data_IF_417500372576
#
_entry.id   IF_417500372576
#
_cell.length_a   1.000
_cell.length_b   1.000
_cell.length_c   1.000
_cell.angle_alpha   90.00
_cell.angle_beta   90.00
_cell.angle_gamma   90.00
#
_symmetry.space_group_name_H-M   'P 1'
#
loop_
_entity.id
_entity.type
_entity.pdbx_description
1 polymer ?
#
# COMPACT_ATOMS: atom_id res chain seq x y z
N UNK A 1 4.31 -15.49 -39.58
CA UNK A 1 4.14 -15.05 -38.38
C UNK A 1 5.40 -15.28 -37.72
N UNK A 2 6.81 -14.88 -37.21
CA UNK A 2 8.28 -15.03 -36.97
C UNK A 2 8.16 -15.04 -35.13
N UNK A 3 8.38 -16.24 -35.11
CA UNK A 3 9.03 -16.97 -33.29
C UNK A 3 9.78 -15.94 -32.76
N UNK A 4 9.44 -15.37 -31.99
CA UNK A 4 10.05 -14.34 -31.15
C UNK A 4 10.62 -15.71 -29.91
N UNK A 5 12.14 -16.46 -30.19
CA UNK A 5 12.98 -16.83 -29.35
C UNK A 5 13.56 -16.45 -28.28
N UNK A 6 12.81 -16.14 -27.17
CA UNK A 6 13.96 -15.16 -25.96
C UNK A 6 15.28 -16.06 -25.21
N UNK A 7 16.17 -15.55 -26.68
CA UNK A 7 17.47 -15.26 -25.82
C UNK A 7 17.77 -14.14 -24.55
N UNK A 8 17.13 -15.12 -23.79
CA UNK A 8 18.30 -14.58 -22.61
C UNK A 8 19.40 -14.67 -22.22
N UNK A 9 20.53 -13.65 -22.85
CA UNK A 9 21.70 -13.89 -22.63
C UNK A 9 22.14 -13.44 -21.08
N UNK A 10 23.10 -14.47 -20.71
CA UNK A 10 24.17 -14.86 -19.50
C UNK A 10 24.48 -13.03 -19.37
N UNK A 11 23.34 -12.32 -18.71
CA UNK A 11 24.05 -10.61 -18.57
C UNK A 11 24.43 -10.61 -16.73
N UNK A 12 25.15 -11.39 -16.77
CA UNK A 12 26.12 -11.44 -15.51
C UNK A 12 27.63 -12.01 -16.41
N UNK A 13 28.46 -10.79 -17.78
CA UNK A 13 29.05 -11.18 -18.21
C UNK A 13 30.20 -10.87 -16.85
N UNK A 14 31.31 -12.27 -16.71
CA UNK A 14 32.44 -12.34 -15.62
C UNK A 14 33.30 -11.56 -16.04
N UNK A 15 32.84 -10.14 -15.96
CA UNK A 15 34.27 -9.49 -16.05
C UNK A 15 35.18 -9.73 -15.21
N UNK A 16 36.30 -10.24 -14.93
CA UNK A 16 37.33 -9.85 -14.30
C UNK A 16 38.13 -8.83 -13.85
N UNK A 17 37.39 -8.01 -13.01
CA UNK A 17 37.67 -7.38 -12.68
C UNK A 17 39.55 -6.91 -12.65
N UNK A 18 40.29 -5.94 -13.14
CA UNK A 18 41.76 -5.95 -13.78
C UNK A 18 41.74 -5.31 -12.09
N UNK A 19 42.54 -6.94 -11.29
CA UNK A 19 43.73 -6.86 -10.40
C UNK A 19 44.74 -6.16 -10.99
N UNK A 20 44.74 -4.84 -10.05
CA UNK A 20 46.30 -4.09 -10.79
C UNK A 20 47.21 -4.74 -10.77
N UNK A 21 48.07 -3.98 -11.73
CA UNK A 21 49.49 -4.38 -11.90
C UNK A 21 50.43 -5.37 -10.94
N UNK A 22 51.65 -5.67 -12.04
CA UNK A 22 52.31 -6.84 -11.43
C UNK A 22 53.61 -6.21 -10.84
N UNK A 23 53.12 -6.11 -9.57
CA UNK A 23 54.36 -5.87 -8.38
C UNK A 23 54.28 -5.75 -7.20
N UNK A 24 53.27 -6.97 -6.90
CA UNK A 24 53.70 -7.57 -5.07
C UNK A 24 53.13 -8.94 -4.97
N UNK A 25 52.95 -9.92 -6.02
CA UNK A 25 52.75 -11.38 -5.21
C UNK A 25 53.48 -12.22 -4.26
N UNK A 26 53.48 -11.86 -3.04
CA UNK A 26 54.32 -12.71 -2.34
C UNK A 26 53.63 -13.73 -2.17
N UNK A 27 54.63 -15.04 -1.88
CA UNK A 27 54.73 -16.64 -2.27
C UNK A 27 53.64 -17.28 -0.89
N UNK A 28 52.68 -16.47 -0.25
CA UNK A 28 51.71 -16.95 0.93
C UNK A 28 50.20 -17.10 0.21
N UNK A 29 49.48 -18.30 -0.45
CA UNK A 29 48.60 -18.80 -1.05
C UNK A 29 47.71 -18.33 -0.14
N UNK A 30 47.01 -17.54 0.51
CA UNK A 30 45.87 -17.00 1.06
C UNK A 30 45.64 -15.61 0.72
N UNK A 31 44.30 -15.00 0.15
CA UNK A 31 43.51 -14.05 0.62
C UNK A 31 42.62 -14.19 1.29
N UNK A 32 43.35 -13.56 2.67
CA UNK A 32 42.75 -12.90 3.92
C UNK A 32 41.85 -12.08 3.62
N UNK A 33 40.72 -11.72 2.77
CA UNK A 33 39.82 -11.18 2.68
C UNK A 33 38.28 -11.78 3.44
N UNK A 34 37.72 -11.39 4.18
CA UNK A 34 37.01 -11.76 5.11
C UNK A 34 35.66 -11.14 4.52
N UNK A 35 35.40 -10.73 3.28
CA UNK A 35 34.68 -10.05 2.95
C UNK A 35 33.65 -10.38 1.78
N UNK A 36 34.75 -11.45 1.24
CA UNK A 36 34.03 -12.25 0.07
C UNK A 36 33.37 -13.78 0.72
N UNK A 37 32.29 -13.49 1.84
CA UNK A 37 30.93 -14.87 2.16
C UNK A 37 30.51 -14.45 0.83
N UNK A 38 30.81 -16.05 0.10
CA UNK A 38 29.62 -16.26 -0.63
C UNK A 38 28.24 -16.48 -0.29
N UNK A 39 27.80 -15.41 -0.97
CA UNK A 39 26.44 -15.55 -0.31
C UNK A 39 25.86 -17.04 -0.96
N UNK A 40 25.91 -18.49 -0.66
CA UNK A 40 25.13 -19.27 -0.46
C UNK A 40 23.90 -19.02 -0.83
N UNK A 41 23.44 -19.01 -1.95
CA UNK A 41 21.76 -18.95 -2.46
C UNK A 41 21.23 -19.60 -1.57
N UNK A 42 20.72 -18.57 -0.72
CA UNK A 42 19.79 -19.44 0.34
C UNK A 42 18.59 -19.94 -0.27
N UNK A 43 18.49 -21.30 0.42
CA UNK A 43 17.46 -22.00 0.32
C UNK A 43 16.68 -21.20 -0.06
N UNK A 44 16.44 -22.05 -1.99
CA UNK A 44 14.91 -21.62 -2.76
C UNK A 44 14.31 -22.55 -2.04
N UNK A 45 13.59 -22.60 -1.65
CA UNK A 45 12.17 -23.24 -0.63
C UNK A 45 11.29 -22.95 -1.44
N UNK A 46 10.73 -24.15 -2.16
CA UNK A 46 9.67 -24.15 -3.60
C UNK A 46 8.40 -23.70 -2.41
N UNK A 47 7.80 -23.11 -2.86
CA UNK A 47 6.54 -22.80 -2.03
C UNK A 47 5.46 -24.21 -2.08
N UNK A 48 4.96 -24.78 -1.12
CA UNK A 48 4.15 -25.28 -1.26
C UNK A 48 2.88 -25.15 -1.32
N UNK A 49 1.86 -25.89 -1.93
CA UNK A 49 0.50 -26.16 -2.51
C UNK A 49 0.03 -25.24 -1.42
N UNK A 50 0.15 -25.78 -0.17
CA UNK A 50 -0.91 -25.38 1.12
C UNK A 50 0.31 -23.72 1.71
N UNK A 51 0.80 -23.52 0.65
CA UNK A 51 1.49 -22.03 0.95
C UNK A 51 0.88 -21.01 0.11
N UNK A 52 0.41 -21.59 -0.74
CA UNK A 52 -0.60 -20.50 -1.55
C UNK A 52 -1.98 -20.47 -1.41
N UNK A 53 -2.55 -19.80 -2.44
CA UNK A 53 -3.87 -19.71 -2.59
C UNK A 53 -4.18 -19.74 -4.05
N UNK A 54 -5.44 -20.70 -4.66
CA UNK A 54 -5.59 -21.14 -5.86
C UNK A 54 -6.13 -20.16 -6.03
N UNK A 55 -6.06 -19.21 -7.21
CA UNK A 55 -7.45 -17.84 -7.58
C UNK A 55 -8.33 -19.43 -7.49
N UNK A 56 -9.48 -18.67 -7.69
CA UNK A 56 -10.51 -19.64 -7.88
C UNK A 56 -10.89 -20.81 -9.03
N UNK A 57 -11.37 -21.98 -9.34
CA UNK A 57 -11.49 -22.64 -10.08
C UNK A 57 -11.82 -22.01 -11.60
N UNK A 58 -11.26 -22.46 -12.38
CA UNK A 58 -10.94 -21.97 -13.65
C UNK A 58 -12.84 -21.74 -14.35
N UNK A 59 -13.40 -22.39 -13.79
CA UNK A 59 -14.79 -22.49 -14.09
C UNK A 59 -15.89 -20.65 -13.37
N UNK A 60 -15.26 -20.82 -12.42
CA UNK A 60 -15.95 -19.06 -11.63
C UNK A 60 -15.09 -18.15 -12.12
N UNK A 61 -13.93 -18.29 -13.34
CA UNK A 61 -13.42 -17.14 -13.83
C UNK A 61 -14.24 -16.37 -15.18
N UNK A 62 -14.65 -15.74 -15.05
CA UNK A 62 -15.51 -14.92 -16.48
C UNK A 62 -14.59 -14.95 -17.22
N UNK A 63 -13.81 -15.26 -18.36
CA UNK A 63 -12.85 -15.62 -19.41
C UNK A 63 -13.16 -13.57 -20.18
N UNK A 64 -12.60 -12.86 -19.54
CA UNK A 64 -12.71 -11.69 -20.17
C UNK A 64 -12.20 -11.88 -21.68
N UNK A 65 -13.02 -11.57 -22.70
CA UNK A 65 -12.97 -11.51 -23.83
C UNK A 65 -11.55 -11.55 -24.72
N UNK A 66 -10.84 -10.46 -23.94
CA UNK A 66 -9.37 -9.89 -24.29
C UNK A 66 -8.00 -9.64 -23.55
N UNK A 67 -8.38 -10.36 -22.28
CA UNK A 67 -7.03 -9.75 -21.50
C UNK A 67 -6.04 -11.19 -21.52
N UNK A 68 -4.97 -10.91 -21.97
CA UNK A 68 -3.92 -12.12 -21.80
C UNK A 68 -3.85 -12.73 -20.47
N UNK A 69 -4.70 -13.41 -19.54
CA UNK A 69 -3.99 -14.33 -18.54
C UNK A 69 -3.03 -14.90 -18.83
N UNK A 70 -1.66 -14.59 -18.67
CA UNK A 70 -0.92 -15.50 -18.64
C UNK A 70 -0.61 -17.13 -18.44
N UNK A 71 -1.42 -16.56 -17.47
CA UNK A 71 -1.36 -18.06 -15.99
C UNK A 71 -2.15 -19.37 -16.85
N UNK A 72 -3.69 -18.51 -17.10
CA UNK A 72 -4.73 -19.35 -17.66
C UNK A 72 -4.94 -19.30 -19.32
N UNK A 73 -3.64 -19.05 -20.22
CA UNK A 73 -3.43 -18.96 -21.05
C UNK A 73 -2.38 -20.33 -21.05
N UNK A 74 -1.65 -20.84 -20.31
CA UNK A 74 -1.07 -21.89 -19.62
C UNK A 74 -1.46 -22.79 -18.96
N UNK A 75 -2.84 -22.86 -18.47
CA UNK A 75 -3.46 -24.05 -17.65
C UNK A 75 -2.72 -24.00 -16.57
N UNK A 76 -2.56 -22.66 -16.34
CA UNK A 76 -2.15 -22.85 -14.56
C UNK A 76 -2.89 -21.85 -13.84
N UNK A 77 -3.75 -22.30 -12.86
CA UNK A 77 -4.99 -21.86 -11.79
C UNK A 77 -3.38 -20.33 -11.48
N UNK A 78 -4.40 -19.45 -11.76
CA UNK A 78 -3.74 -18.64 -10.97
C UNK A 78 -3.69 -18.50 -9.20
N UNK A 79 -2.54 -18.17 -9.12
CA UNK A 79 -2.05 -18.20 -7.50
C UNK A 79 -1.94 -16.83 -6.93
N UNK A 80 -2.40 -16.43 -5.72
CA UNK A 80 -2.09 -15.75 -5.03
C UNK A 80 -0.75 -15.84 -4.16
N UNK A 81 0.20 -15.51 -4.68
CA UNK A 81 1.79 -16.21 -4.19
C UNK A 81 2.14 -15.61 -3.38
N UNK A 82 1.59 -14.02 -3.31
CA UNK A 82 1.67 -13.60 -2.12
C UNK A 82 1.12 -13.95 -0.84
N UNK A 83 0.39 -14.60 -0.54
CA UNK A 83 0.03 -14.99 0.68
C UNK A 83 0.60 -16.03 1.69
N UNK A 84 1.64 -16.40 0.21
CA UNK A 84 2.76 -17.39 1.32
C UNK A 84 3.71 -16.63 2.30
N UNK A 85 3.40 -15.36 2.16
CA UNK A 85 4.49 -14.35 3.59
C UNK A 85 3.66 -15.06 4.73
N UNK A 86 2.35 -15.02 4.77
CA UNK A 86 1.97 -15.49 5.90
C UNK A 86 2.36 -16.98 6.95
N UNK A 87 2.79 -17.82 5.99
CA UNK A 87 3.33 -19.05 6.11
C UNK A 87 4.85 -19.16 7.09
N UNK A 88 5.56 -18.07 6.58
CA UNK A 88 6.51 -17.53 6.86
C UNK A 88 7.07 -17.30 8.37
N UNK A 89 6.45 -18.18 9.69
CA UNK A 89 6.12 -18.04 10.91
C UNK A 89 7.73 -18.25 11.38
N UNK A 90 8.76 -18.57 10.85
CA UNK A 90 9.96 -18.75 11.12
C UNK A 90 10.82 -16.91 11.22
N UNK A 91 9.97 -16.32 10.60
CA UNK A 91 10.58 -14.62 10.57
C UNK A 91 9.04 -14.13 11.45
N UNK A 92 9.64 -12.96 12.58
CA UNK A 92 8.57 -12.50 13.31
C UNK A 92 7.79 -11.31 12.50
N UNK A 93 8.70 -11.20 11.22
CA UNK A 93 8.00 -9.58 10.43
C UNK A 93 8.55 -10.07 8.77
N UNK A 94 7.85 -10.00 7.98
CA UNK A 94 8.40 -10.19 6.39
C UNK A 94 7.54 -8.66 5.86
N UNK A 95 9.08 -8.25 5.20
CA UNK A 95 8.08 -6.97 4.19
C UNK A 95 8.39 -7.46 2.99
N UNK A 96 7.10 -7.55 2.11
CA UNK A 96 7.12 -7.81 0.97
C UNK A 96 7.22 -6.48 -0.35
N UNK A 97 7.94 -6.72 -1.17
CA UNK A 97 7.75 -5.73 -2.37
C UNK A 97 7.63 -6.72 -3.06
N UNK A 98 6.52 -6.03 -4.21
CA UNK A 98 6.55 -6.14 -5.70
C UNK A 98 8.03 -6.22 -6.68
N UNK A 99 8.19 -6.82 -7.26
CA UNK A 99 9.49 -6.57 -8.37
C UNK A 99 9.37 -5.47 -8.98
N UNK A 100 8.18 -4.40 -9.34
CA UNK A 100 8.05 -3.53 -10.03
C UNK A 100 8.34 -2.13 -8.62
N UNK A 101 8.83 -2.63 -7.86
CA UNK A 101 9.28 -1.20 -6.92
C UNK A 101 10.84 -0.80 -7.08
N UNK A 102 11.06 -0.07 -6.56
CA UNK A 102 12.26 0.82 -6.27
C UNK A 102 12.53 1.31 -4.91
N UNK A 103 12.84 0.54 -3.75
CA UNK A 103 14.14 1.29 -2.64
C UNK A 103 14.85 2.86 -2.80
N UNK A 104 14.25 3.81 -2.62
CA UNK A 104 15.37 4.83 -2.86
C UNK A 104 15.93 5.52 -0.92
N UNK A 105 15.26 4.49 -0.07
CA UNK A 105 15.92 5.28 1.17
C UNK A 105 15.53 3.80 2.16
N UNK A 106 16.53 4.02 3.39
CA UNK A 106 15.92 2.81 4.56
C UNK A 106 14.70 3.31 4.65
N UNK A 107 14.34 1.79 5.06
CA UNK A 107 12.55 1.73 5.23
C UNK A 107 12.88 0.56 6.45
N UNK A 108 13.87 0.74 7.65
CA UNK A 108 14.05 -0.43 8.62
C UNK A 108 12.53 -0.42 9.90
N UNK A 109 12.26 0.70 9.82
CA UNK A 109 11.19 0.86 10.45
C UNK A 109 9.82 0.26 10.56
N UNK A 110 9.86 -0.51 9.10
CA UNK A 110 8.50 -1.35 8.82
C UNK A 110 8.72 -2.56 9.50
N UNK A 111 10.04 -3.05 9.86
CA UNK A 111 9.98 -4.03 10.48
C UNK A 111 9.65 -4.20 11.97
N UNK A 112 9.43 -2.62 12.30
CA UNK A 112 9.52 -2.47 14.05
C UNK A 112 7.67 -1.45 14.18
N UNK A 113 7.06 -2.40 13.67
CA UNK A 113 5.63 -2.07 13.85
C UNK A 113 4.81 -2.67 15.31
N UNK A 114 5.63 -3.38 15.91
CA UNK A 114 5.39 -3.87 17.31
C UNK A 114 4.26 -5.42 17.01
N UNK A 115 2.77 -5.11 18.04
CA UNK A 115 2.30 -6.25 17.33
C UNK A 115 1.33 -6.54 16.44
N UNK A 116 1.40 -5.30 15.57
CA UNK A 116 0.32 -5.21 14.40
C UNK A 116 0.09 -6.13 13.18
N UNK A 117 -0.51 -6.61 12.89
CA UNK A 117 -0.01 -8.47 12.23
C UNK A 117 -0.35 -7.61 10.78
N UNK A 118 -0.64 -6.82 10.21
CA UNK A 118 -0.28 -5.77 8.76
C UNK A 118 0.01 -4.77 8.15
N UNK A 119 0.23 -4.09 7.53
CA UNK A 119 0.12 -2.84 7.22
C UNK A 119 0.45 -2.62 5.72
N UNK A 120 0.06 -1.89 4.91
CA UNK A 120 0.01 -1.57 3.50
C UNK A 120 -0.25 -0.05 3.27
N UNK A 121 -0.12 -0.05 2.10
CA UNK A 121 -0.17 1.87 1.79
C UNK A 121 -1.32 1.90 0.88
N UNK A 122 -2.55 2.70 1.00
CA UNK A 122 -3.76 3.11 0.32
C UNK A 122 -3.66 2.73 -0.93
N UNK A 123 -4.44 2.70 -1.55
CA UNK A 123 -4.56 2.43 -3.29
C UNK A 123 -5.31 3.93 -3.64
N UNK A 124 -4.74 4.15 -4.80
CA UNK A 124 -5.29 5.26 -5.38
C UNK A 124 -6.00 5.43 -6.43
N UNK A 125 -6.49 4.46 -6.66
CA UNK A 125 -7.58 4.48 -8.25
C UNK A 125 -8.54 3.99 -7.89
N UNK A 126 -8.55 3.61 -6.99
CA UNK A 126 -10.06 2.86 -6.62
C UNK A 126 -10.64 3.42 -4.94
N UNK A 127 -11.94 3.93 -5.18
CA UNK A 127 -12.16 4.21 -3.34
C UNK A 127 -12.94 3.26 -3.11
N UNK A 128 -13.04 2.41 -1.98
CA UNK A 128 -14.09 1.39 -1.44
C UNK A 128 -14.49 2.02 -0.26
N UNK A 129 -16.20 1.21 -0.14
CA UNK A 129 -16.77 1.67 0.78
C UNK A 129 -17.09 1.36 1.79
N UNK A 130 -15.92 1.65 3.25
CA UNK A 130 -16.02 1.57 4.23
C UNK A 130 -17.00 0.49 5.39
N UNK A 131 -17.51 -1.03 4.95
CA UNK A 131 -18.41 -1.43 5.34
C UNK A 131 -18.65 -1.80 6.94
N UNK A 132 -17.43 -1.33 7.79
CA UNK A 132 -17.09 -1.68 8.98
C UNK A 132 -17.59 -0.55 10.13
N UNK A 133 -18.08 0.36 9.21
CA UNK A 133 -18.50 1.83 10.24
C UNK A 133 -20.08 1.85 10.25
N UNK A 134 -20.82 1.36 11.06
CA UNK A 134 -21.92 1.60 11.26
C UNK A 134 -22.99 2.81 11.02
N UNK A 135 -23.17 2.85 9.95
CA UNK A 135 -23.67 4.49 9.51
C UNK A 135 -23.78 4.79 7.94
N UNK A 136 -22.83 4.14 7.24
CA UNK A 136 -22.91 4.13 5.42
C UNK A 136 -22.26 5.41 5.05
N UNK A 137 -21.36 5.02 3.87
CA UNK A 137 -20.79 5.87 3.02
C UNK A 137 -19.44 6.73 3.83
N UNK A 138 -18.43 6.22 5.18
CA UNK A 138 -17.41 6.36 4.82
C UNK A 138 -16.58 5.74 3.90
N UNK A 139 -16.25 6.54 2.62
CA UNK A 139 -15.26 5.95 1.45
C UNK A 139 -13.69 5.56 2.00
N UNK A 140 -13.03 4.79 2.20
CA UNK A 140 -11.78 4.18 2.45
C UNK A 140 -11.20 3.93 1.55
N UNK A 141 -9.89 3.55 1.44
CA UNK A 141 -8.91 3.48 0.57
C UNK A 141 -8.67 1.94 0.28
N UNK A 142 -8.59 1.17 -1.16
CA UNK A 142 -8.19 0.18 -0.94
C UNK A 142 -6.88 0.04 -0.34
N UNK A 143 -6.20 -1.19 0.11
CA UNK A 143 -5.22 -1.38 0.12
C UNK A 143 -4.36 -1.49 -1.10
N UNK A 144 -3.15 -1.19 -0.85
CA UNK A 144 -2.54 -1.52 -2.33
C UNK A 144 -0.71 -2.40 -1.60
N UNK A 145 -1.07 -3.73 -2.16
CA UNK A 145 -0.72 -4.73 -2.00
C UNK A 145 0.79 -4.52 -2.17
N UNK A 146 1.63 -3.86 -3.39
CA UNK A 146 2.82 -3.51 -3.59
C UNK A 146 4.20 -3.43 -2.58
N UNK A 147 3.68 -2.85 -1.35
CA UNK A 147 4.61 -2.71 -0.40
C UNK A 147 3.77 -3.07 0.90
N UNK A 148 3.93 -4.10 1.92
CA UNK A 148 3.27 -4.66 3.19
C UNK A 148 4.03 -5.22 3.86
N UNK A 149 3.44 -4.60 5.26
CA UNK A 149 4.59 -5.16 6.45
C UNK A 149 3.62 -6.65 6.64
N UNK A 150 4.19 -7.69 6.94
CA UNK A 150 2.88 -8.71 7.23
C UNK A 150 3.89 -9.13 8.60
N UNK A 151 3.26 -9.67 9.79
CA UNK A 151 3.20 -10.70 11.09
C UNK A 151 2.65 -11.59 10.25
N UNK A 152 4.14 -12.87 10.01
CA UNK A 152 3.34 -13.96 9.48
C UNK A 152 2.27 -15.04 10.81
N UNK A 153 1.59 -15.64 10.25
CA UNK A 153 0.25 -16.34 10.84
C UNK A 153 -0.12 -17.47 10.30
N UNK A 154 0.38 -18.53 10.41
CA UNK A 154 0.01 -19.38 9.32
C UNK A 154 -2.17 -19.87 10.11
N UNK A 155 -2.52 -19.16 11.29
CA UNK A 155 -3.42 -19.60 11.43
C UNK A 155 -4.52 -18.47 10.40
N UNK A 156 -3.87 -17.48 10.48
CA UNK A 156 -4.84 -16.27 9.62
C UNK A 156 -4.72 -16.82 8.17
N UNK A 157 -3.69 -17.52 7.74
CA UNK A 157 -3.98 -17.78 6.02
C UNK A 157 -4.65 -18.72 6.16
N UNK A 158 -5.10 -19.88 7.05
CA UNK A 158 -6.43 -20.72 7.02
C UNK A 158 -7.72 -20.47 7.09
N UNK A 159 -7.52 -19.14 8.04
CA UNK A 159 -8.85 -18.63 7.79
C UNK A 159 -9.05 -17.51 6.37
N UNK A 160 -8.30 -16.93 5.93
CA UNK A 160 -8.00 -16.76 4.40
C UNK A 160 -9.08 -17.87 3.66
N UNK A 161 -8.44 -19.10 3.31
CA UNK A 161 -8.55 -20.19 2.58
C UNK A 161 -10.32 -20.71 2.79
N UNK A 162 -10.58 -20.61 4.12
CA UNK A 162 -12.00 -20.63 4.42
C UNK A 162 -12.52 -19.61 3.84
N UNK A 163 -12.35 -18.63 4.15
CA UNK A 163 -13.23 -17.34 3.69
C UNK A 163 -12.89 -17.61 1.80
N UNK A 164 -12.10 -17.93 1.49
CA UNK A 164 -12.60 -17.82 -0.52
C UNK A 164 -13.06 -18.49 -0.18
N UNK A 165 -13.48 -19.73 0.43
CA UNK A 165 -14.90 -20.84 0.07
C UNK A 165 -16.43 -20.01 0.23
N UNK A 166 -15.83 -18.80 0.50
CA UNK A 166 -17.15 -18.88 1.35
C UNK A 166 -18.07 -17.64 -0.25
N UNK A 167 -19.30 -18.70 -1.15
CA UNK A 167 -19.91 -17.47 -1.80
C UNK A 167 -20.02 -15.61 -1.23
N UNK A 168 -20.23 -15.55 -0.46
CA UNK A 168 -20.74 -14.27 -0.01
C UNK A 168 -19.06 -13.52 0.10
N UNK A 169 -18.18 -13.93 0.46
CA UNK A 169 -16.87 -13.74 0.52
C UNK A 169 -16.13 -13.08 -0.77
N UNK A 170 -16.27 -14.36 -1.73
CA UNK A 170 -16.25 -14.66 -3.11
C UNK A 170 -16.67 -13.58 -3.82
N UNK A 171 -18.23 -13.09 -3.59
CA UNK A 171 -19.01 -11.64 -4.45
C UNK A 171 -18.17 -10.75 -3.59
N UNK A 172 -17.91 -10.26 -2.67
CA UNK A 172 -17.12 -8.85 -2.20
C UNK A 172 -15.93 -8.73 -2.64
N UNK A 173 -15.28 -9.47 -2.73
CA UNK A 173 -13.96 -9.95 -3.48
C UNK A 173 -14.29 -9.60 -5.15
N UNK A 174 -15.24 -10.50 -6.11
CA UNK A 174 -15.72 -9.47 -7.34
C UNK A 174 -15.95 -8.40 -7.63
N UNK A 175 -16.91 -8.21 -6.67
CA UNK A 175 -17.33 -6.66 -6.86
C UNK A 175 -16.39 -5.34 -6.73
N UNK A 176 -15.52 -5.83 -5.94
CA UNK A 176 -14.26 -4.46 -5.65
C UNK A 176 -12.95 -4.67 -6.68
N UNK A 177 -12.86 -6.02 -7.55
CA UNK A 177 -12.16 -5.86 -8.79
C UNK A 177 -12.07 -5.57 -9.51
N UNK A 178 -11.28 -5.43 -10.41
CA UNK A 178 -11.48 -4.62 -11.50
C UNK A 178 -12.02 -5.00 -12.55
N UNK A 179 -12.91 -4.87 -12.85
CA UNK A 179 -13.84 -5.12 -14.37
C UNK A 179 -14.59 -6.44 -13.51
N UNK A 180 -14.83 -6.70 -12.40
CA UNK A 180 -15.31 -8.06 -11.80
C UNK A 180 -14.26 -9.10 -11.96
N UNK A 181 -12.91 -8.67 -11.83
CA UNK A 181 -12.27 -9.72 -11.86
C UNK A 181 -10.81 -9.70 -10.28
N UNK A 182 -11.09 -10.33 -9.70
CA UNK A 182 -10.54 -10.68 -8.34
C UNK A 182 -9.21 -10.10 -8.94
N UNK A 183 -8.52 -9.43 -7.59
CA UNK A 183 -7.09 -8.96 -7.56
C UNK A 183 -6.97 -9.47 -6.53
N UNK A 184 -5.47 -9.57 -5.87
CA UNK A 184 -5.20 -9.66 -4.82
C UNK A 184 -5.08 -8.62 -3.48
N UNK A 185 -5.02 -7.58 -4.00
CA UNK A 185 -5.65 -6.10 -3.56
C UNK A 185 -7.20 -6.32 -2.43
N UNK A 186 -8.13 -6.64 -3.53
CA UNK A 186 -9.27 -6.50 -3.47
C UNK A 186 -9.74 -7.93 -2.33
N UNK A 187 -9.07 -9.43 -2.15
CA UNK A 187 -9.00 -10.24 -1.39
C UNK A 187 -8.53 -9.87 -0.32
N UNK A 188 -7.10 -9.41 0.34
CA UNK A 188 -6.75 -8.97 1.09
C UNK A 188 -7.26 -7.78 1.82
N UNK A 189 -8.01 -7.11 1.49
CA UNK A 189 -8.79 -5.85 1.75
C UNK A 189 -10.17 -6.44 2.47
N UNK A 190 -10.78 -7.18 1.38
CA UNK A 190 -11.87 -7.86 1.88
C UNK A 190 -11.67 -9.06 3.32
N UNK A 191 -11.02 -9.72 3.33
CA UNK A 191 -10.61 -10.41 4.05
C UNK A 191 -10.24 -9.81 5.34
N UNK A 192 -8.99 -8.76 5.52
CA UNK A 192 -8.66 -7.70 6.73
C UNK A 192 -9.96 -7.08 6.91
N UNK A 193 -10.72 -6.51 5.80
CA UNK A 193 -12.26 -5.48 6.55
C UNK A 193 -12.82 -6.71 7.75
N UNK A 194 -13.38 -8.11 7.08
CA UNK A 194 -13.74 -8.72 7.80
C UNK A 194 -13.52 -9.38 9.33
N UNK A 195 -12.08 -9.65 9.19
CA UNK A 195 -11.67 -9.91 10.18
C UNK A 195 -11.06 -9.26 11.26
N UNK A 196 -10.16 -8.09 11.16
CA UNK A 196 -9.44 -7.16 11.67
C UNK A 196 -10.36 -5.74 11.45
N UNK A 197 -9.61 -4.72 12.98
CA UNK A 197 -9.87 -3.61 12.60
C UNK A 197 -8.89 -2.32 12.21
N UNK A 198 -9.51 -1.97 11.09
CA UNK A 198 -8.63 -0.87 10.18
C UNK A 198 -8.36 0.22 11.40
N UNK A 199 -6.72 0.83 11.68
CA UNK A 199 -6.49 1.93 12.11
C UNK A 199 -5.49 2.46 11.03
N UNK A 200 -6.08 4.12 11.60
CA UNK A 200 -5.58 4.99 10.61
C UNK A 200 -4.02 4.66 10.01
N UNK A 201 -3.65 6.09 9.87
CA UNK A 201 -1.80 6.00 9.28
C UNK A 201 -0.71 5.35 10.44
N UNK A 202 -0.01 4.59 9.86
CA UNK A 202 1.13 4.23 10.85
C UNK A 202 2.19 5.47 11.32
N UNK A 203 2.08 5.42 12.76
CA UNK A 203 2.97 6.82 12.97
C UNK A 203 4.16 6.53 13.17
N UNK A 204 5.61 6.72 13.43
CA UNK A 204 6.49 6.83 14.24
C UNK A 204 7.22 7.93 14.44
N UNK A 205 7.55 7.82 15.92
CA UNK A 205 8.62 9.20 16.64
C UNK A 205 9.71 9.71 15.86
N UNK A 206 9.95 10.88 15.95
CA UNK A 206 11.09 11.56 15.48
C UNK A 206 12.49 10.69 15.76
N UNK A 207 12.48 9.66 16.48
CA UNK A 207 13.47 8.64 16.72
C UNK A 207 13.62 7.33 16.21
N UNK A 208 12.44 7.07 14.84
CA UNK A 208 12.13 5.93 14.77
C UNK A 208 11.47 4.50 15.38
N UNK A 209 10.70 5.09 16.57
CA UNK A 209 10.32 4.07 17.17
C UNK A 209 8.92 4.15 16.90
N UNK A 210 7.82 2.59 16.37
CA UNK A 210 6.37 3.13 16.27
C UNK A 210 6.01 3.43 17.22
N UNK A 211 4.63 4.71 17.25
CA UNK A 211 3.88 4.71 17.83
C UNK A 211 2.35 4.38 18.22
N UNK A 212 2.43 4.04 17.18
CA UNK A 212 0.73 3.79 16.55
C UNK A 212 0.00 4.08 15.28
N UNK A 213 -1.45 3.92 15.51
CA UNK A 213 -2.30 4.55 13.72
C UNK A 213 -3.05 5.47 14.61
N UNK A 214 -2.88 6.88 13.53
CA UNK A 214 -3.67 7.69 13.76
C UNK A 214 -4.90 7.78 12.92
N UNK A 215 -5.87 7.32 13.45
CA UNK A 215 -7.64 7.24 12.44
C UNK A 215 -7.81 8.77 11.94
N UNK A 216 -7.49 10.10 12.32
CA UNK A 216 -7.88 10.91 11.57
C UNK A 216 -6.28 11.73 11.45
N UNK A 217 -5.40 12.19 10.52
CA UNK A 217 -4.18 13.24 10.54
C UNK A 217 -5.32 14.45 10.63
N UNK A 218 -5.05 15.19 11.87
CA UNK A 218 -5.97 16.43 11.87
C UNK A 218 -5.32 17.26 10.55
N UNK A 219 -6.61 17.80 9.64
CA UNK A 219 -5.88 18.74 8.65
C UNK A 219 -5.45 19.50 9.21
N UNK A 220 -3.90 19.67 9.32
CA UNK A 220 -3.21 20.70 9.78
C UNK A 220 -2.76 21.94 9.29
N UNK A 221 -4.15 22.77 9.73
CA UNK A 221 -3.98 24.27 9.82
C UNK A 221 -5.74 24.84 8.94
N UNK A 222 -6.38 24.20 9.62
CA UNK A 222 -8.05 24.90 9.14
C UNK A 222 -8.38 24.92 10.70
N UNK A 223 -7.76 26.28 11.44
CA UNK A 223 -8.12 27.11 12.27
C UNK A 223 -9.63 26.97 12.66
N UNK A 224 -10.27 26.56 13.84
CA UNK A 224 -11.58 26.73 13.56
C UNK A 224 -12.46 27.41 13.29
N UNK A 225 -13.18 27.15 12.54
CA UNK A 225 -14.50 28.03 12.00
C UNK A 225 -15.37 26.58 12.28
N UNK A 226 -15.80 26.55 13.95
CA UNK A 226 -17.01 25.78 14.35
C UNK A 226 -18.22 25.75 13.46
N UNK A 227 -18.50 25.00 12.10
CA UNK A 227 -19.60 24.85 11.75
C UNK A 227 -20.60 24.49 12.71
N UNK A 228 -21.29 24.75 13.49
CA UNK A 228 -22.15 24.23 14.43
C UNK A 228 -23.44 23.77 13.55
N UNK A 229 -23.68 22.02 12.63
CA UNK A 229 -24.55 21.85 11.90
C UNK A 229 -24.98 20.87 13.02
N UNK A 230 -25.81 21.51 14.22
CA UNK A 230 -27.28 21.17 14.37
C UNK A 230 -28.89 21.71 14.57
N UNK A 231 -28.83 21.29 13.24
CA UNK A 231 -30.46 21.96 12.76
C UNK A 231 -30.87 21.38 11.44
N UNK A 232 -31.34 19.95 11.48
CA UNK A 232 -31.71 19.48 10.86
C UNK A 232 -32.61 17.91 11.10
N UNK A 233 -33.05 17.75 12.39
CA UNK A 233 -34.38 16.66 12.20
C UNK A 233 -35.85 17.98 12.92
N UNK A 234 -36.50 18.73 12.38
CA UNK A 234 -37.27 19.19 13.42
C UNK A 234 -38.28 17.56 13.06
N UNK A 235 -38.91 17.06 14.14
CA UNK A 235 -40.58 16.71 14.05
C UNK A 235 -40.65 16.53 15.33
N UNK A 236 -41.53 17.11 15.40
CA UNK A 236 -43.30 16.98 16.41
C UNK A 236 -43.06 15.81 17.98
N UNK A 237 -43.44 16.86 19.10
CA UNK A 237 -44.11 16.63 20.26
C UNK A 237 -43.18 15.27 20.93
N UNK A 238 -42.46 15.99 22.25
CA UNK A 238 -43.82 15.31 23.74
C UNK A 238 -42.81 16.57 24.48
N UNK A 239 -43.66 17.14 25.18
CA UNK A 239 -43.94 17.87 26.36
C UNK A 239 -43.51 17.33 27.59
N UNK A 240 -42.12 17.83 28.19
CA UNK A 240 -41.82 17.80 29.63
C UNK A 240 -40.96 18.80 30.16
N UNK A 241 -41.50 19.71 31.30
CA UNK A 241 -40.67 20.13 32.11
C UNK A 241 -39.23 20.02 32.36
N UNK A 242 -38.68 21.63 32.09
CA UNK A 242 -37.48 22.35 33.28
C UNK A 242 -37.51 21.86 34.46
N UNK A 243 -36.03 20.75 34.55
CA UNK A 243 -35.13 20.73 36.00
C UNK A 243 -34.32 21.70 35.83
N UNK A 244 -33.61 22.68 36.50
CA UNK A 244 -32.40 23.81 36.12
C UNK A 244 -31.69 22.71 37.27
N UNK A 245 -30.52 22.33 36.38
CA UNK A 245 -29.39 22.24 37.31
C UNK A 245 -27.86 22.92 36.81
N UNK A 246 -27.98 24.02 37.42
CA UNK A 246 -26.39 24.26 37.53
C UNK A 246 -25.23 23.49 38.37
N UNK A 247 -24.49 22.97 37.72
CA UNK A 247 -23.36 23.10 38.07
C UNK A 247 -22.25 22.53 37.56
N UNK A 248 -21.53 23.59 37.58
CA UNK A 248 -19.69 23.81 37.21
C UNK A 248 -19.48 23.02 37.69
N UNK A 249 -18.76 22.48 36.23
CA UNK A 249 -17.33 21.64 36.04
C UNK A 249 -16.85 21.81 34.69
N UNK A 250 -16.06 23.21 34.77
CA UNK A 250 -15.06 23.99 33.70
C UNK A 250 -13.60 23.68 34.07
N UNK A 251 -12.96 22.28 33.94
CA UNK A 251 -11.64 22.16 34.01
C UNK A 251 -11.05 21.24 33.34
N UNK A 252 -11.38 20.57 32.23
CA UNK A 252 -10.70 19.47 31.63
C UNK A 252 -10.55 19.40 30.40
N UNK A 253 -11.24 20.51 29.26
CA UNK A 253 -11.54 19.68 27.54
C UNK A 253 -10.46 20.38 27.47
N UNK A 254 -9.39 20.78 27.61
CA UNK A 254 -8.05 21.39 27.03
C UNK A 254 -7.32 19.78 26.12
N UNK A 255 -7.50 18.80 26.43
CA UNK A 255 -7.36 17.78 25.67
C UNK A 255 -7.74 17.21 24.66
N UNK A 256 -8.67 17.70 23.76
CA UNK A 256 -9.73 16.85 22.95
C UNK A 256 -9.18 17.70 21.43
N UNK A 257 -7.77 17.47 21.05
CA UNK A 257 -7.63 17.77 19.29
C UNK A 257 -6.38 17.37 19.06
N UNK A 258 -5.95 16.22 20.29
CA UNK A 258 -4.83 14.94 19.34
C UNK A 258 -6.03 13.73 18.32
N UNK A 259 -6.00 13.73 17.67
CA UNK A 259 -6.78 12.69 16.45
C UNK A 259 -6.71 11.57 17.11
N UNK A 260 -7.29 10.97 17.73
CA UNK A 260 -7.10 9.60 18.16
C UNK A 260 -6.09 8.60 17.84
N UNK A 261 -5.08 8.76 18.69
CA UNK A 261 -3.95 7.38 18.05
C UNK A 261 -3.93 6.50 19.19
N UNK A 262 -4.52 5.07 18.23
CA UNK A 262 -4.23 4.20 18.52
C UNK A 262 -2.98 3.41 18.95
N UNK A 263 -2.40 3.98 20.48
CA UNK A 263 -1.27 4.03 20.66
C UNK A 263 -0.72 2.50 19.93
N UNK A 264 0.73 2.09 19.65
CA UNK A 264 1.25 1.00 19.93
C UNK A 264 0.76 -0.19 20.64
N UNK A 265 0.55 0.12 22.04
CA UNK A 265 0.16 -1.24 23.17
C UNK A 265 -1.71 -1.62 23.13
N UNK A 266 -2.46 -0.40 22.61
CA UNK A 266 -3.47 -1.04 22.43
C UNK A 266 -3.61 -1.53 20.99
N UNK A 267 -2.91 -1.83 20.17
CA UNK A 267 -2.68 -2.69 19.15
C UNK A 267 -2.67 -3.94 19.72
N UNK A 268 -3.42 -4.92 19.34
CA UNK A 268 -3.38 -6.19 18.88
C UNK A 268 -2.95 -6.90 17.61
N UNK A 269 -3.09 -8.30 17.78
CA UNK A 269 -2.16 -9.01 16.25
C UNK A 269 -3.40 -9.38 15.40
N UNK A 270 -4.73 -8.81 15.52
CA UNK A 270 -5.83 -8.42 14.59
C UNK A 270 -6.16 -6.80 13.91
N UNK A 271 -5.32 -6.58 14.48
CA UNK A 271 -5.07 -4.96 14.19
C UNK A 271 -3.98 -4.77 12.91
N UNK A 272 -4.76 -3.68 11.96
CA UNK A 272 -3.69 -3.41 10.81
C UNK A 272 -4.15 -1.99 10.70
N UNK A 273 -2.93 -1.38 9.62
CA UNK A 273 -2.60 -0.26 9.99
C UNK A 273 -2.00 0.37 8.15
N UNK A 274 -2.70 1.82 8.20
CA UNK A 274 -2.31 2.00 6.78
C UNK A 274 -0.86 2.38 6.90
N UNK A 275 0.32 2.35 5.69
CA UNK A 275 1.34 3.14 5.65
C UNK A 275 1.15 4.53 4.80
N UNK A 276 1.84 5.04 4.95
CA UNK A 276 1.96 6.27 4.00
C UNK A 276 2.03 6.20 3.29
N UNK A 277 2.26 7.26 2.05
CA UNK A 277 2.49 6.69 0.73
C UNK A 277 3.16 6.90 -0.06
N UNK A 278 4.51 7.14 1.13
CA UNK A 278 6.01 7.44 0.76
C UNK A 278 6.56 6.28 0.80
N UNK A 279 5.96 5.16 1.40
CA UNK A 279 6.07 4.00 1.25
C UNK A 279 5.82 2.92 -0.08
N UNK A 280 4.82 3.66 -0.60
CA UNK A 280 4.29 3.14 -1.91
C UNK A 280 4.18 4.34 -2.73
N UNK A 281 5.01 4.86 -3.23
CA UNK A 281 4.80 5.93 -4.01
C UNK A 281 4.44 5.29 -5.68
N UNK A 282 3.22 5.72 -6.21
CA UNK A 282 3.38 5.41 -7.32
C UNK A 282 3.44 6.38 -8.62
N UNK A 283 4.52 5.70 -9.58
CA UNK A 283 5.09 6.78 -10.36
C UNK A 283 4.75 6.71 -11.83
N UNK A 284 3.98 5.81 -11.94
CA UNK A 284 2.83 6.29 -13.37
C UNK A 284 1.87 7.46 -13.31
N UNK A 285 1.63 7.67 -14.47
CA UNK A 285 0.40 8.76 -14.58
C UNK A 285 -0.74 8.73 -14.74
N UNK A 286 -1.33 7.22 -14.91
CA UNK A 286 -2.57 7.11 -14.44
C UNK A 286 -2.68 6.77 -12.98
N UNK A 287 -1.76 6.49 -12.04
CA UNK A 287 -2.13 6.46 -10.68
C UNK A 287 -1.89 7.77 -9.95
N UNK A 288 -1.09 8.72 -10.25
CA UNK A 288 -1.22 9.70 -10.01
C UNK A 288 -2.30 11.05 -10.06
N UNK A 289 -2.68 10.68 -11.43
CA UNK A 289 -3.59 11.41 -12.27
C UNK A 289 -5.15 11.16 -10.89
N UNK A 290 -5.53 9.70 -11.10
CA UNK A 290 -6.27 9.13 -10.35
C UNK A 290 -6.28 9.47 -8.78
N UNK A 291 -5.02 9.10 -8.32
CA UNK A 291 -5.17 9.96 -6.59
C UNK A 291 -5.39 11.59 -7.20
N UNK A 292 -5.26 12.10 -7.82
CA UNK A 292 -5.02 13.55 -7.84
C UNK A 292 -6.45 13.71 -8.09
N UNK A 293 -7.46 12.86 -8.72
CA UNK A 293 -9.00 13.20 -9.37
C UNK A 293 -9.44 12.73 -8.21
N UNK A 294 -9.78 11.50 -7.12
CA UNK A 294 -9.92 11.16 -6.24
C UNK A 294 -9.81 12.07 -5.16
N UNK A 295 -8.70 12.45 -4.51
CA UNK A 295 -8.66 13.68 -3.21
C UNK A 295 -9.12 14.85 -3.79
N UNK A 296 -9.51 15.02 -5.46
CA UNK A 296 -10.12 16.21 -5.77
C UNK A 296 -11.26 16.82 -4.95
N UNK A 297 -12.11 16.09 -4.90
CA UNK A 297 -13.51 16.71 -4.07
C UNK A 297 -12.95 16.79 -2.68
N UNK A 298 -11.97 16.01 -2.17
CA UNK A 298 -11.63 16.51 -0.90
C UNK A 298 -10.50 17.81 -0.79
N UNK A 299 -9.86 18.38 -1.64
CA UNK A 299 -8.91 19.40 -1.67
C UNK A 299 -9.75 20.70 -1.71
N UNK A 300 -10.98 20.16 -2.71
CA UNK A 300 -11.84 21.56 -3.30
C UNK A 300 -12.79 22.05 -1.83
N UNK A 301 -13.06 21.26 -1.31
CA UNK A 301 -14.24 21.16 -0.12
C UNK A 301 -14.37 22.34 0.66
N UNK A 302 -13.81 22.67 0.72
CA UNK A 302 -13.01 24.00 1.52
C UNK A 302 -13.69 25.12 0.72
N UNK A 303 -13.49 25.30 -0.53
CA UNK A 303 -14.05 26.14 -1.56
C UNK A 303 -15.39 26.37 -1.26
N UNK A 304 -16.41 27.08 -0.93
CA UNK A 304 -18.01 26.81 -1.50
C UNK A 304 -18.21 26.51 -2.62
N UNK A 305 -18.53 25.35 -3.15
CA UNK A 305 -19.33 24.96 -4.64
C UNK A 305 -19.81 23.81 -4.18
N UNK A 306 -21.09 23.08 -4.44
CA UNK A 306 -21.82 21.95 -5.25
C UNK A 306 -21.56 22.24 -7.29
N UNK A 307 -20.90 23.60 -7.62
CA UNK A 307 -20.23 24.01 -8.73
C UNK A 307 -18.66 23.74 -9.15
N UNK A 308 -17.95 23.08 -8.13
CA UNK A 308 -16.78 22.73 -8.24
C UNK A 308 -16.46 21.50 -9.20
N UNK A 309 -17.00 20.59 -9.02
CA UNK A 309 -16.84 19.19 -10.32
C UNK A 309 -17.02 19.81 -11.44
N UNK A 310 -17.57 20.74 -12.36
CA UNK A 310 -16.75 21.53 -13.38
C UNK A 310 -16.12 21.94 -13.38
N UNK A 311 -15.65 23.04 -12.56
CA UNK A 311 -14.73 23.81 -12.31
C UNK A 311 -13.38 22.98 -12.19
N UNK A 312 -13.18 21.89 -11.74
CA UNK A 312 -11.98 20.99 -11.77
C UNK A 312 -11.63 20.40 -13.01
N UNK A 313 -13.04 19.64 -13.75
CA UNK A 313 -12.50 18.91 -15.41
C UNK A 313 -11.72 20.58 -16.02
N UNK A 314 -12.08 21.74 -16.17
CA UNK A 314 -11.53 22.70 -16.99
C UNK A 314 -10.25 23.10 -15.88
N UNK A 315 -10.17 22.95 -14.86
CA UNK A 315 -8.50 23.24 -14.08
C UNK A 315 -7.09 22.60 -15.12
N UNK A 316 -6.38 23.37 -15.12
CA UNK A 316 -5.52 23.29 -15.28
C UNK A 316 -4.79 22.10 -14.85
N UNK A 317 -3.79 20.59 -15.29
CA UNK A 317 -3.64 19.65 -14.48
C UNK A 317 -2.78 19.90 -13.62
N UNK A 318 -1.53 21.04 -13.87
CA UNK A 318 -0.31 21.45 -13.00
C UNK A 318 -1.06 22.03 -11.56
N UNK A 319 -2.25 22.79 -11.47
CA UNK A 319 -3.45 23.24 -10.21
C UNK A 319 -4.18 22.06 -9.75
N UNK A 320 -4.55 21.09 -10.64
CA UNK A 320 -4.74 19.69 -9.95
C UNK A 320 -4.02 18.98 -8.88
N UNK A 321 -2.76 18.84 -10.20
CA UNK A 321 -1.57 18.00 -8.74
C UNK A 321 -0.86 18.75 -7.94
N UNK A 322 -0.66 19.77 -7.60
CA UNK A 322 -0.44 20.69 -6.95
C UNK A 322 -1.24 20.75 -5.77
N UNK A 323 -2.67 21.01 -5.71
CA UNK A 323 -3.54 20.26 -4.37
C UNK A 323 -3.97 19.07 -4.41
N UNK A 324 -3.33 18.13 -5.27
CA UNK A 324 -3.00 16.91 -4.86
C UNK A 324 -2.01 16.44 -3.55
N UNK A 325 -0.61 16.86 -4.12
CA UNK A 325 0.33 17.03 -3.52
C UNK A 325 0.04 18.01 -2.32
N UNK A 326 -0.59 18.92 -1.70
CA UNK A 326 -1.04 19.89 -0.86
C UNK A 326 -1.84 18.64 -0.06
N UNK A 327 -3.08 17.91 -0.19
CA UNK A 327 -3.99 17.57 0.32
C UNK A 327 -3.22 16.44 1.37
N UNK A 328 -1.97 15.61 0.26
CA UNK A 328 -1.22 14.72 0.82
C UNK A 328 -0.86 14.84 2.20
N UNK A 329 0.06 15.78 1.75
CA UNK A 329 0.71 16.64 2.78
C UNK A 329 -0.22 16.86 4.55
N UNK A 330 -1.03 17.38 3.76
CA UNK A 330 -2.00 18.12 5.04
C UNK A 330 -2.77 17.08 5.64
N UNK A 331 -3.10 15.56 5.18
CA UNK A 331 -3.33 14.57 5.05
C UNK A 331 -2.66 13.77 5.91
N UNK A 332 -1.41 14.16 6.18
CA UNK A 332 -0.14 12.86 6.18
C UNK A 332 0.02 11.86 5.67
N UNK A 333 -0.24 11.78 4.70
CA UNK A 333 -0.53 11.12 3.24
C UNK A 333 0.50 10.90 3.16
N UNK A 334 1.59 11.90 3.12
CA UNK A 334 2.82 12.28 2.40
C UNK A 334 3.51 13.31 3.23
N UNK A 335 4.53 12.51 4.14
CA UNK A 335 5.33 12.69 5.10
C UNK A 335 6.51 13.66 4.85
N UNK A 336 7.49 12.91 3.80
CA UNK A 336 8.68 13.74 3.11
C UNK A 336 8.47 13.18 1.83
N UNK A 337 9.83 13.31 1.29
CA UNK A 337 9.70 12.42 0.12
C UNK A 337 10.01 11.00 0.07
N UNK A 338 9.06 10.73 -1.13
CA UNK A 338 9.12 9.17 -1.46
C UNK A 338 10.33 8.50 -0.57
N UNK A 339 10.18 7.22 0.08
CA UNK A 339 10.93 6.50 0.42
C UNK A 339 11.11 4.87 -0.88
N UNK A 340 9.93 4.36 -1.45
CA UNK A 340 10.00 3.79 -2.03
C UNK A 340 9.12 4.20 -3.45
N UNK A 341 9.41 3.70 -4.85
CA UNK A 341 8.62 4.61 -6.01
C UNK A 341 8.41 2.56 -6.23
N UNK A 342 6.96 2.68 -6.59
CA UNK A 342 6.06 1.89 -7.52
C UNK A 342 5.78 2.06 -8.50
N UNK A 343 5.82 1.02 -9.63
CA UNK A 343 5.40 0.89 -11.08
C UNK A 343 4.08 0.22 -11.31
N UNK A 344 3.32 0.74 -10.65
CA UNK A 344 2.24 -0.42 -10.59
C UNK A 344 1.18 -0.74 -12.02
N UNK A 345 0.56 -1.56 -11.94
CA UNK A 345 -0.14 -1.74 -13.33
C UNK A 345 0.58 -2.05 -15.02
N UNK A 346 -0.33 -1.97 -15.69
CA UNK A 346 -0.04 -2.68 -17.11
C UNK A 346 0.62 -1.28 -18.25
N UNK A 347 1.23 -0.12 -17.84
CA UNK A 347 2.03 0.38 -17.84
C UNK A 347 3.46 -0.42 -18.32
N UNK A 348 4.07 0.76 -19.46
CA UNK A 348 5.65 0.15 -19.48
C UNK A 348 6.42 0.17 -18.22
N UNK A 349 7.00 -0.98 -18.03
CA UNK A 349 7.74 -1.06 -16.62
C UNK A 349 9.32 -0.37 -17.20
N UNK A 350 10.49 0.21 -16.20
CA UNK A 350 11.13 0.54 -16.05
C UNK A 350 12.55 -0.11 -17.21
N UNK A 351 12.83 -1.26 -16.91
CA UNK A 351 13.62 -1.99 -18.03
C UNK A 351 12.96 -2.46 -19.34
N UNK A 352 11.44 -1.56 -19.18
CA UNK A 352 11.35 -1.77 -21.11
C UNK A 352 11.45 -0.76 -21.69
N UNK A 353 12.00 0.19 -21.01
CA UNK A 353 12.85 1.76 -21.33
C UNK A 353 13.83 1.95 -20.89
N UNK A 354 14.16 1.31 -22.19
CA UNK A 354 15.90 1.21 -22.12
C UNK A 354 16.78 2.47 -22.90
N UNK A 355 15.61 3.52 -23.96
CA UNK A 355 16.43 4.42 -24.48
C UNK A 355 16.35 5.36 -23.46
N UNK A 356 17.37 5.83 -23.42
CA UNK A 356 17.56 7.35 -22.33
C UNK A 356 15.98 8.68 -22.94
N UNK A 357 16.29 8.57 -23.69
CA UNK A 357 14.91 9.15 -24.33
C UNK A 357 13.71 8.98 -23.82
N UNK A 358 13.10 7.42 -23.67
CA UNK A 358 11.88 6.95 -23.54
C UNK A 358 11.86 7.41 -22.13
N UNK A 359 12.71 7.49 -20.79
CA UNK A 359 13.01 7.45 -19.68
C UNK A 359 12.29 8.90 -18.48
N UNK A 360 11.31 8.14 -18.13
CA UNK A 360 11.04 9.75 -17.24
C UNK A 360 12.14 9.95 -15.69
N UNK A 361 12.35 10.90 -15.13
CA UNK A 361 13.38 11.04 -14.17
C UNK A 361 13.13 9.66 -13.12
N UNK A 362 12.14 8.98 -12.57
CA UNK A 362 11.72 7.84 -12.03
C UNK A 362 12.51 6.66 -12.83
N UNK A 363 11.95 6.72 -14.39
CA UNK A 363 12.99 5.39 -14.74
C UNK A 363 14.29 5.02 -14.65
N UNK A 364 14.82 6.67 -14.78
CA UNK A 364 16.18 6.89 -14.74
C UNK A 364 16.68 6.86 -13.66
N UNK A 365 16.14 7.15 -12.34
CA UNK A 365 16.74 6.34 -10.85
C UNK A 365 16.80 4.92 -10.87
N UNK A 366 15.71 4.24 -11.52
CA UNK A 366 15.46 2.75 -11.30
C UNK A 366 16.90 2.40 -12.55
N UNK A 367 17.28 3.13 -13.68
CA UNK A 367 18.63 2.68 -14.28
C UNK A 367 19.91 2.89 -13.76
N UNK A 368 19.62 3.79 -12.60
CA UNK A 368 20.78 4.55 -11.99
C UNK A 368 21.14 3.02 -10.82
N UNK A 369 19.92 2.37 -10.01
CA UNK A 369 20.14 1.68 -9.16
C UNK A 369 20.40 0.43 -9.80
N UNK A 370 20.48 -0.03 -10.86
CA UNK A 370 20.22 -1.19 -11.65
C UNK A 370 21.97 -1.24 -12.32
N UNK A 371 22.55 -0.03 -12.61
CA UNK A 371 23.84 0.28 -12.98
C UNK A 371 24.97 -0.05 -12.31
N UNK A 372 24.11 0.46 -10.80
CA UNK A 372 25.05 0.27 -9.80
C UNK A 372 25.30 -1.23 -8.83
N UNK A 373 24.61 -2.05 -9.30
CA UNK A 373 24.43 -3.47 -9.03
C UNK A 373 25.13 -4.21 -9.77
N UNK A 374 24.75 -4.27 -10.82
CA UNK A 374 25.03 -5.56 -11.93
C UNK A 374 25.98 -4.74 -12.87
#
# INVERSE_FOLDING_TARGET
>A
MQRWSALWPTLCGGQRLPCGGPSSCLRSGRCLSPLCRTWKLTDLRLLRENETLPMWQQEFIRKPANMGAWFQDRGLAAVFAQVAAWSLEEFHRVVVLDADTLMLRNCDELFDLGRLSFAASPETHKDQEDITQSGGKLRTYLLNAGVMSIRPNAELLGQLRLSVQQPEFRWAVERIGVNGEPNFQALIDSFLQDRSLRHGLAVWSPRGGFEGCIHKVPATGSRNKDYNNNNFFKDSNSNSNNINNNNNNNNNNNRKASGDLASSWQLGGADHCLLPVDYNFFVDFPHVFFAAYTFRDEAFRGSAAHSASDAVWDSPRLAVFNATVRWLRNSGMLRGSPKILHWPGLARKPWQKWAAVSRSPWDEAWWNAHTAMC
#
